data_IF_657133376384
#
_entry.id   IF_657133376384
#
_cell.length_a   1.000
_cell.length_b   1.000
_cell.length_c   1.000
_cell.angle_alpha   90.00
_cell.angle_beta   90.00
_cell.angle_gamma   90.00
#
_symmetry.space_group_name_H-M   'P 1'
#
loop_
_entity.id
_entity.type
_entity.pdbx_description
1 polymer ?
#
# COMPACT_ATOMS: atom_id res chain seq x y z
N UNK A 1 -46.06 6.81 4.91
CA UNK A 1 -45.68 6.51 6.19
C UNK A 1 -44.21 5.90 6.32
N UNK A 2 -43.22 6.27 5.54
CA UNK A 2 -42.13 5.77 5.74
C UNK A 2 -41.31 5.80 7.18
N UNK A 3 -40.28 4.95 7.17
CA UNK A 3 -39.87 4.46 8.69
C UNK A 3 -38.91 2.96 9.07
N UNK A 4 -37.93 3.31 8.26
CA UNK A 4 -36.39 2.34 8.40
C UNK A 4 -36.66 1.93 9.30
N UNK A 5 -36.17 0.50 9.69
CA UNK A 5 -35.09 0.40 10.89
C UNK A 5 -34.10 -0.89 10.23
N UNK A 6 -33.21 -0.55 9.81
CA UNK A 6 -32.16 -1.53 9.13
C UNK A 6 -31.04 -1.25 10.35
N UNK A 7 -31.01 -2.32 11.74
CA UNK A 7 -30.39 -2.22 12.32
C UNK A 7 -28.74 -2.58 11.97
N UNK A 8 -27.59 -1.15 12.12
CA UNK A 8 -26.28 -1.86 11.70
C UNK A 8 -25.57 -1.89 12.93
N UNK A 9 -25.39 -3.15 13.90
CA UNK A 9 -24.59 -3.20 15.13
C UNK A 9 -25.22 -5.01 14.73
N UNK A 10 -24.02 -5.72 13.84
CA UNK A 10 -23.06 -6.62 14.04
C UNK A 10 -22.05 -6.25 13.05
N UNK A 11 -20.86 -5.97 13.38
CA UNK A 11 -19.25 -6.24 12.67
C UNK A 11 -18.75 -7.59 13.03
N UNK A 12 -19.03 -8.58 12.43
CA UNK A 12 -18.21 -9.63 12.52
C UNK A 12 -16.81 -9.68 12.94
N UNK A 13 -15.75 -9.83 14.00
CA UNK A 13 -14.53 -10.02 14.13
C UNK A 13 -14.09 -11.20 13.24
N UNK A 14 -12.96 -10.63 12.67
CA UNK A 14 -12.03 -11.42 11.48
C UNK A 14 -12.94 -11.33 10.19
N UNK A 15 -13.00 -10.30 9.31
CA UNK A 15 -12.49 -10.56 7.53
C UNK A 15 -11.17 -10.20 7.85
N UNK A 16 -10.46 -11.44 7.61
CA UNK A 16 -8.96 -11.47 7.15
C UNK A 16 -9.03 -10.54 6.00
N UNK A 17 -8.45 -9.54 6.32
CA UNK A 17 -8.00 -8.02 5.63
C UNK A 17 -7.19 -8.76 4.48
N UNK A 18 -8.19 -8.81 3.32
CA UNK A 18 -7.61 -9.87 1.88
C UNK A 18 -6.87 -8.46 1.31
N UNK A 19 -5.59 -8.40 1.56
CA UNK A 19 -4.51 -7.27 0.43
C UNK A 19 -4.51 -8.02 -0.86
N UNK A 20 -4.99 -7.03 -1.93
CA UNK A 20 -5.21 -7.32 -2.92
C UNK A 20 -3.88 -6.45 -4.04
N UNK A 21 -3.67 -7.06 -5.24
CA UNK A 21 -2.53 -6.73 -5.71
C UNK A 21 -3.36 -6.06 -6.73
N UNK A 22 -3.05 -4.60 -6.90
CA UNK A 22 -3.54 -3.55 -8.12
C UNK A 22 -2.61 -4.08 -9.40
N UNK A 23 -2.97 -4.35 -10.72
CA UNK A 23 -3.10 -4.91 -11.95
C UNK A 23 -3.21 -3.98 -12.60
N UNK A 24 -4.40 -2.67 -13.06
CA UNK A 24 -4.84 -1.90 -13.82
C UNK A 24 -3.70 -0.81 -13.96
N UNK A 25 -3.02 -0.44 -15.14
CA UNK A 25 -2.59 0.54 -15.27
C UNK A 25 -3.07 2.22 -14.81
N UNK A 26 -4.39 2.07 -15.19
CA UNK A 26 -5.32 3.75 -14.76
C UNK A 26 -5.53 3.38 -12.96
N UNK A 27 -5.00 2.64 -12.20
CA UNK A 27 -5.27 2.66 -10.94
C UNK A 27 -3.61 3.12 -10.36
N UNK A 28 -2.53 2.79 -11.23
CA UNK A 28 -1.26 3.49 -10.94
C UNK A 28 -1.83 4.94 -11.20
N UNK A 29 -1.90 5.15 -12.57
CA UNK A 29 -2.08 6.88 -12.81
C UNK A 29 -3.12 7.38 -11.57
N UNK A 30 -3.48 6.99 -11.35
CA UNK A 30 -4.86 7.95 -9.93
C UNK A 30 -4.02 7.81 -8.76
N UNK A 31 -3.34 7.04 -8.56
CA UNK A 31 -2.31 7.46 -7.15
C UNK A 31 -0.98 8.22 -7.67
N UNK A 32 -0.68 8.37 -8.64
CA UNK A 32 0.55 9.56 -8.80
C UNK A 32 0.62 10.73 -8.31
N UNK A 33 -1.10 11.45 -8.14
CA UNK A 33 -1.20 12.42 -7.45
C UNK A 33 -1.92 12.00 -6.12
N UNK A 34 -1.63 11.27 -5.43
CA UNK A 34 -1.69 11.33 -4.22
C UNK A 34 -0.76 11.32 -3.11
N UNK A 35 -1.26 11.69 -1.71
CA UNK A 35 -0.26 12.19 -0.75
C UNK A 35 0.75 11.05 -0.51
N UNK A 36 1.96 11.39 -0.55
CA UNK A 36 3.12 10.23 -0.37
C UNK A 36 4.58 10.57 0.66
N UNK A 37 5.23 9.74 0.74
CA UNK A 37 6.09 10.05 1.69
C UNK A 37 7.15 9.51 1.29
N UNK A 38 8.37 9.74 0.68
CA UNK A 38 9.66 9.36 0.04
C UNK A 38 10.46 8.58 1.59
N UNK A 39 10.72 8.00 1.33
CA UNK A 39 11.94 6.95 2.35
C UNK A 39 13.07 6.57 1.71
N UNK A 40 14.41 6.21 2.58
CA UNK A 40 15.51 5.85 1.71
C UNK A 40 15.56 4.74 0.72
N UNK A 41 14.48 3.93 1.07
CA UNK A 41 14.37 2.73 0.13
C UNK A 41 13.39 2.71 -0.78
N UNK A 42 12.29 3.65 -0.46
CA UNK A 42 11.13 3.46 -1.78
C UNK A 42 10.47 4.99 -1.10
N UNK A 43 9.42 5.19 -1.75
CA UNK A 43 8.19 6.15 -2.33
C UNK A 43 7.23 5.42 -2.08
N UNK A 44 5.92 5.44 -0.39
CA UNK A 44 5.13 4.92 -0.65
C UNK A 44 3.93 6.13 -0.82
N UNK A 45 3.61 5.63 -1.78
CA UNK A 45 1.88 6.76 -2.64
C UNK A 45 0.49 5.99 -1.47
N UNK A 46 -0.20 7.10 -1.04
CA UNK A 46 -1.49 6.65 -0.34
C UNK A 46 -2.74 7.15 -1.06
N UNK A 47 -3.69 6.45 -1.42
CA UNK A 47 -4.84 7.08 -2.39
C UNK A 47 -6.01 6.52 -1.55
N UNK A 48 -6.92 7.72 -1.19
CA UNK A 48 -8.32 7.12 -0.71
C UNK A 48 -9.24 6.91 -2.03
N UNK A 49 -9.69 5.81 -1.62
CA UNK A 49 -10.80 5.27 -3.23
C UNK A 49 -12.20 6.14 -2.81
N UNK A 50 -12.70 6.22 -4.05
CA UNK A 50 -14.27 6.79 -3.70
C UNK A 50 -14.82 5.42 -3.37
N UNK A 51 -16.08 5.81 -2.78
CA UNK A 51 -17.31 4.74 -2.02
C UNK A 51 -17.33 3.77 -3.69
N UNK A 52 -17.76 2.64 -3.10
CA UNK A 52 -18.21 1.94 -4.41
C UNK A 52 -17.29 1.12 -5.07
N UNK A 53 -15.84 1.74 -5.51
CA UNK A 53 -14.76 1.43 -6.43
C UNK A 53 -14.12 -0.20 -6.23
N UNK A 54 -14.10 -0.41 -5.37
CA UNK A 54 -13.71 -1.99 -4.44
C UNK A 54 -13.56 -2.20 -2.95
N UNK A 55 -13.60 -3.02 -2.34
CA UNK A 55 -13.32 -3.54 -0.86
C UNK A 55 -12.24 -3.54 -0.97
N UNK A 56 -11.31 -3.96 0.28
CA UNK A 56 -10.68 -4.68 0.88
C UNK A 56 -9.40 -3.29 1.05
N UNK A 57 -8.26 -4.00 0.98
CA UNK A 57 -7.27 -3.36 0.53
C UNK A 57 -6.42 -3.00 -0.28
N UNK A 58 -5.86 -2.26 -1.33
CA UNK A 58 -5.00 -2.79 -2.68
C UNK A 58 -3.46 -2.15 -2.59
N UNK A 59 -2.86 -2.99 -3.37
CA UNK A 59 -1.53 -2.52 -2.76
C UNK A 59 -0.79 -2.82 -4.47
N UNK A 60 -0.03 -1.68 -5.01
CA UNK A 60 0.94 -1.47 -6.25
C UNK A 60 1.83 -1.72 -6.00
N UNK A 61 3.03 -2.69 -6.85
CA UNK A 61 4.18 -2.00 -6.75
C UNK A 61 4.72 -1.76 -7.93
N UNK A 62 5.74 -0.52 -8.39
CA UNK A 62 6.42 0.03 -9.45
C UNK A 62 8.01 -0.53 -9.13
N UNK A 63 8.51 -1.34 -10.06
CA UNK A 63 10.28 -1.11 -9.96
C UNK A 63 10.26 -0.78 -11.24
N UNK A 64 11.11 0.50 -11.74
CA UNK A 64 11.73 1.25 -12.65
C UNK A 64 12.02 0.69 -13.02
N UNK A 65 12.92 0.54 -14.88
CA UNK A 65 14.07 -0.08 -15.33
C UNK A 65 15.27 0.80 -14.47
N UNK A 66 15.20 2.04 -14.35
CA UNK A 66 16.15 2.62 -13.33
C UNK A 66 16.36 1.70 -11.73
N UNK A 67 15.70 0.59 -11.53
CA UNK A 67 16.27 0.19 -9.99
C UNK A 67 17.57 -0.70 -10.40
N UNK A 68 17.50 -0.94 -11.65
CA UNK A 68 19.19 -2.06 -11.98
C UNK A 68 18.87 -2.86 -12.80
N UNK A 69 19.84 -3.84 -12.82
CA UNK A 69 19.37 -5.04 -13.32
C UNK A 69 18.61 -5.95 -13.22
N UNK A 70 18.29 -7.06 -14.18
CA UNK A 70 17.03 -7.64 -14.11
C UNK A 70 16.65 -8.59 -12.41
N UNK A 71 17.76 -8.97 -11.97
CA UNK A 71 18.34 -9.63 -10.86
C UNK A 71 17.78 -8.35 -9.49
N UNK A 72 18.43 -7.37 -10.13
CA UNK A 72 18.29 -6.04 -8.71
C UNK A 72 16.66 -5.97 -8.77
N UNK A 73 16.20 -5.81 -9.66
CA UNK A 73 14.75 -5.15 -10.14
C UNK A 73 13.47 -6.45 -9.65
N UNK A 74 14.07 -7.70 -9.56
CA UNK A 74 13.09 -9.17 -9.09
C UNK A 74 13.42 -9.17 -7.24
N UNK A 75 15.06 -8.48 -6.69
CA UNK A 75 15.02 -8.48 -5.00
C UNK A 75 14.36 -7.39 -5.15
N UNK A 76 14.25 -6.38 -5.61
CA UNK A 76 13.55 -5.16 -5.20
C UNK A 76 12.02 -5.10 -4.92
N UNK A 77 11.56 -5.93 -6.31
CA UNK A 77 10.07 -6.21 -5.88
C UNK A 77 9.56 -7.46 -5.06
N UNK A 78 10.36 -8.25 -4.29
CA UNK A 78 10.61 -9.36 -3.49
C UNK A 78 10.58 -8.88 -2.38
N UNK A 79 11.14 -7.81 -1.81
CA UNK A 79 11.48 -7.01 -0.82
C UNK A 79 10.38 -6.65 -0.20
N UNK A 80 9.88 -5.16 -1.23
CA UNK A 80 8.68 -4.40 -1.21
C UNK A 80 7.68 -5.35 -0.93
N UNK A 81 7.14 -6.54 -1.75
CA UNK A 81 6.25 -6.76 -1.31
C UNK A 81 5.81 -7.85 -0.13
N UNK A 82 7.66 -8.91 0.38
CA UNK A 82 7.50 -9.19 1.56
C UNK A 82 6.99 -7.99 2.79
N UNK A 83 7.32 -6.90 2.63
CA UNK A 83 7.11 -5.65 3.92
C UNK A 83 5.73 -5.53 3.57
N UNK A 84 5.15 -5.72 2.48
CA UNK A 84 3.52 -5.12 2.49
C UNK A 84 3.32 -6.16 3.19
N UNK A 85 2.99 -7.70 2.53
CA UNK A 85 2.58 -8.74 3.36
C UNK A 85 2.47 -8.65 4.72
N UNK A 86 3.94 -8.52 5.60
CA UNK A 86 3.92 -8.46 6.79
C UNK A 86 3.03 -7.47 7.32
N UNK A 87 3.09 -6.10 7.15
CA UNK A 87 2.75 -5.16 7.69
C UNK A 87 1.00 -4.61 7.12
N UNK A 88 0.74 -4.39 5.99
CA UNK A 88 -0.60 -4.02 5.06
C UNK A 88 -1.84 -5.30 6.50
N UNK A 89 -1.49 -6.50 6.28
CA UNK A 89 -2.99 -7.00 7.04
C UNK A 89 -3.43 -6.56 8.42
N UNK A 90 -2.19 -5.85 9.59
CA UNK A 90 -1.92 -5.49 10.54
C UNK A 90 -2.39 -3.76 10.68
N UNK A 91 -2.07 -3.08 9.66
CA UNK A 91 -1.99 -2.28 9.70
C UNK A 91 -2.28 -0.86 8.84
N UNK A 92 -2.98 -1.24 7.68
CA UNK A 92 -3.54 -1.14 6.48
C UNK A 92 -4.71 -0.79 6.43
N UNK A 93 -5.16 0.35 5.73
CA UNK A 93 -7.04 1.01 6.32
C UNK A 93 -7.65 0.33 4.79
N UNK A 94 -8.67 0.07 5.13
CA UNK A 94 -9.59 -0.45 4.10
C UNK A 94 -10.23 0.74 3.60
N UNK A 95 -10.86 0.38 2.24
CA UNK A 95 -10.70 1.70 1.11
C UNK A 95 -9.41 2.52 0.69
N UNK A 96 -8.27 2.12 1.08
CA UNK A 96 -6.77 2.99 0.58
C UNK A 96 -6.12 1.92 -0.35
N UNK A 97 -5.54 2.57 -1.53
CA UNK A 97 -5.10 1.73 -2.44
C UNK A 97 -3.45 2.45 -2.08
N UNK A 98 -2.39 1.49 -2.10
CA UNK A 98 -0.95 1.34 -1.53
C UNK A 98 -0.53 1.49 -3.32
N UNK A 99 0.48 2.47 -3.40
CA UNK A 99 1.34 2.08 -4.45
C UNK A 99 2.87 2.21 -4.09
N UNK A 100 3.54 1.07 -3.57
CA UNK A 100 5.46 1.15 -3.42
C UNK A 100 5.87 1.34 -4.93
N UNK A 101 6.56 2.14 -4.91
CA UNK A 101 7.55 2.66 -5.89
C UNK A 101 8.96 2.46 -5.30
N UNK A 102 10.01 1.44 -5.85
CA UNK A 102 11.56 0.88 -5.61
C UNK A 102 12.11 1.99 -6.14
N UNK A 103 13.12 2.58 -4.99
CA UNK A 103 14.54 3.58 -5.64
C UNK A 103 15.97 2.75 -6.03
N UNK A 104 16.18 3.60 -6.82
CA UNK A 104 17.54 2.86 -8.02
C UNK A 104 18.67 2.99 -6.41
N UNK A 105 19.10 1.57 -6.76
CA UNK A 105 20.19 1.33 -5.85
C UNK A 105 20.21 1.26 -4.65
N UNK A 106 18.95 1.30 -3.57
CA UNK A 106 18.58 1.47 -2.55
C UNK A 106 17.62 0.49 -1.85
N UNK A 107 16.63 0.07 -2.46
CA UNK A 107 15.14 -0.87 -2.52
C UNK A 107 16.23 -2.03 -2.47
N UNK A 108 17.00 -2.60 -3.44
CA UNK A 108 17.61 -3.71 -3.94
C UNK A 108 18.66 -3.91 -2.21
N UNK A 109 19.18 -3.13 -2.16
CA UNK A 109 20.51 -3.25 -1.31
C UNK A 109 20.65 -3.16 0.29
N UNK A 110 19.90 -2.14 0.89
CA UNK A 110 19.29 -2.13 2.32
C UNK A 110 18.72 -3.03 2.72
N UNK A 111 18.85 -3.08 4.22
CA UNK A 111 18.92 -3.75 5.26
C UNK A 111 17.25 -4.00 5.33
N UNK A 112 16.50 -5.20 5.62
CA UNK A 112 15.40 -6.02 4.89
C UNK A 112 14.64 -5.25 6.34
N UNK A 113 15.12 -4.83 7.74
CA UNK A 113 14.55 -4.93 8.67
C UNK A 113 14.67 -3.24 8.74
N UNK A 114 15.58 -2.68 8.21
CA UNK A 114 15.26 -1.02 7.43
C UNK A 114 14.52 -0.56 6.62
N UNK A 115 14.10 -1.65 5.47
CA UNK A 115 12.70 -1.25 4.93
C UNK A 115 11.55 -1.66 5.46
N UNK A 116 11.28 -2.29 6.49
CA UNK A 116 10.15 -2.70 7.49
C UNK A 116 9.69 -1.76 8.28
N UNK A 117 11.00 -0.79 8.97
CA UNK A 117 11.01 -0.42 10.11
C UNK A 117 10.25 1.47 9.26
N UNK A 118 11.02 1.67 7.68
CA UNK A 118 10.46 2.68 6.64
C UNK A 118 9.40 2.64 6.77
N UNK A 119 8.55 1.24 6.55
CA UNK A 119 7.28 1.21 5.59
C UNK A 119 6.49 1.19 6.89
N UNK A 120 6.49 0.77 8.32
CA UNK A 120 5.85 1.42 9.13
C UNK A 120 5.68 2.82 9.60
N UNK A 121 6.65 3.64 9.75
CA UNK A 121 7.06 4.92 9.79
C UNK A 121 6.08 5.34 8.36
N UNK A 122 6.63 4.98 7.38
CA UNK A 122 5.65 5.88 6.11
C UNK A 122 3.87 5.54 6.62
N UNK A 123 3.96 4.67 6.78
CA UNK A 123 1.99 4.59 7.09
C UNK A 123 1.78 5.64 8.27
N UNK A 124 2.70 5.88 9.53
CA UNK A 124 1.79 6.11 10.85
C UNK A 124 2.12 7.86 9.85
N UNK A 125 3.05 7.98 9.37
CA UNK A 125 2.77 9.35 8.59
C UNK A 125 1.98 9.80 7.67
N UNK A 126 1.18 9.00 6.73
CA UNK A 126 0.59 8.66 5.95
C UNK A 126 -1.21 8.67 6.65
N UNK A 127 -1.56 7.99 7.36
CA UNK A 127 -2.61 7.73 8.10
C UNK A 127 -2.80 9.03 9.27
N UNK A 128 -2.06 9.63 9.82
CA UNK A 128 -1.91 10.67 10.31
C UNK A 128 -2.34 12.27 9.59
N UNK A 129 -2.47 11.75 7.71
CA UNK A 129 -2.73 12.77 7.49
C UNK A 129 -4.43 12.63 6.88
N UNK A 130 -4.84 11.51 6.99
CA UNK A 130 -6.53 11.24 7.00
C UNK A 130 -6.97 11.51 7.82
N UNK A 131 -6.61 12.10 8.91
CA UNK A 131 -7.45 12.74 10.03
C UNK A 131 -7.90 14.51 9.93
#
# INVERSE_FOLDING_TARGET
>A
MDGTNANHGDKPPAVSVRVQTLKNRPDFQRATGAPRVAMPGFILQMRQRAENEAEGIRIGYTCSKKVGNAVARNRAKRRLREIARLALPQSGLVGMDYVLVGRKDATANLPFDQLQRDFSKALGILHGKVR
#
